data_IF_580415996798
#
_entry.id   IF_580415996798
#
_cell.length_a   1.000
_cell.length_b   1.000
_cell.length_c   1.000
_cell.angle_alpha   90.00
_cell.angle_beta   90.00
_cell.angle_gamma   90.00
#
_symmetry.space_group_name_H-M   'P 1'
#
loop_
_entity.id
_entity.type
_entity.pdbx_description
1 polymer ?
#
# COMPACT_ATOMS: atom_id res chain seq x y z
N UNK A 1 5.59 19.45 -10.85
CA UNK A 1 4.16 19.13 -10.50
C UNK A 1 3.67 18.11 -11.71
N UNK A 2 3.89 16.76 -11.24
CA UNK A 2 3.64 15.82 -12.57
C UNK A 2 2.24 15.07 -12.69
N UNK A 3 1.90 15.73 -11.37
CA UNK A 3 0.28 15.00 -10.98
C UNK A 3 -0.75 16.09 -11.32
N UNK A 4 -0.77 17.23 -11.44
CA UNK A 4 -1.09 18.31 -11.76
C UNK A 4 -2.97 17.94 -12.35
N UNK A 5 -3.81 18.41 -11.66
CA UNK A 5 -5.02 18.02 -11.43
C UNK A 5 -5.43 16.75 -11.79
N UNK A 6 -4.49 15.87 -11.43
CA UNK A 6 -4.51 13.96 -11.43
C UNK A 6 -5.46 13.55 -10.27
N UNK A 7 -6.14 12.74 -10.44
CA UNK A 7 -7.71 12.36 -9.04
C UNK A 7 -6.80 10.99 -8.67
N UNK A 8 -6.58 10.98 -7.48
CA UNK A 8 -5.83 9.73 -6.36
C UNK A 8 -6.73 9.38 -5.68
N UNK A 9 -6.95 7.89 -5.54
CA UNK A 9 -7.30 7.26 -4.19
C UNK A 9 -6.74 6.60 -3.71
N UNK A 10 -6.30 6.54 -2.64
CA UNK A 10 -5.37 5.47 -1.89
C UNK A 10 -6.07 4.75 -0.35
N UNK A 11 -6.05 3.40 -0.12
CA UNK A 11 -6.66 2.96 0.65
C UNK A 11 -5.53 2.70 2.10
N UNK A 12 -6.07 3.21 2.79
CA UNK A 12 -5.24 2.90 4.00
C UNK A 12 -4.38 4.30 3.98
N UNK A 13 -4.99 5.07 3.47
CA UNK A 13 -4.15 6.36 3.91
C UNK A 13 -4.53 7.31 5.11
N UNK A 14 -4.46 6.92 5.70
CA UNK A 14 -4.76 7.58 6.96
C UNK A 14 -3.77 7.54 8.04
N UNK A 15 -3.06 6.68 8.02
CA UNK A 15 -1.74 6.67 8.29
C UNK A 15 -0.17 6.07 7.77
N UNK A 16 1.05 6.07 8.36
CA UNK A 16 2.07 5.28 7.59
C UNK A 16 2.26 5.43 6.29
N UNK A 17 2.73 4.42 5.30
CA UNK A 17 3.00 4.32 4.11
C UNK A 17 1.87 5.08 3.06
N UNK A 18 0.84 4.64 3.47
CA UNK A 18 -0.03 5.49 2.49
C UNK A 18 -0.72 6.92 2.83
N UNK A 19 -0.32 7.60 4.43
CA UNK A 19 -0.89 8.63 4.10
C UNK A 19 0.89 9.03 3.74
N UNK A 20 2.30 8.68 3.72
CA UNK A 20 3.52 9.41 2.84
C UNK A 20 3.26 9.17 1.52
N UNK A 21 2.73 8.50 1.19
CA UNK A 21 2.22 8.08 -0.34
C UNK A 21 1.27 9.56 -0.69
N UNK A 22 0.11 9.85 0.31
CA UNK A 22 -0.63 10.70 -0.28
C UNK A 22 0.03 11.88 0.08
N UNK A 23 0.67 12.23 1.04
CA UNK A 23 1.76 13.50 0.81
C UNK A 23 2.42 13.43 -0.83
N UNK A 24 2.86 12.37 -1.25
CA UNK A 24 4.13 12.84 -2.16
C UNK A 24 2.93 13.18 -3.23
N UNK A 25 2.01 11.85 -3.51
CA UNK A 25 1.31 12.68 -4.91
C UNK A 25 0.51 14.39 -4.81
N UNK A 26 -0.14 14.79 -3.51
CA UNK A 26 -0.60 15.93 -3.20
C UNK A 26 0.52 16.81 -3.72
N UNK A 27 1.84 16.48 -3.03
CA UNK A 27 3.15 17.39 -3.59
C UNK A 27 3.31 17.97 -5.46
N UNK A 28 2.85 16.65 -5.35
CA UNK A 28 2.90 16.60 -7.43
C UNK A 28 1.81 17.25 -7.89
N UNK A 29 0.67 17.58 -7.24
CA UNK A 29 -0.49 18.51 -7.48
C UNK A 29 -1.38 17.83 -7.65
N UNK A 30 -1.41 16.65 -7.77
CA UNK A 30 -2.70 15.48 -6.99
C UNK A 30 -3.44 16.26 -6.32
N UNK A 31 -5.36 15.92 -6.28
CA UNK A 31 -6.21 15.83 -5.47
C UNK A 31 -6.63 14.45 -5.49
N UNK A 32 -7.88 13.93 -4.49
CA UNK A 32 -8.71 12.93 -4.16
C UNK A 32 -9.09 12.30 -2.52
N UNK A 33 -8.59 11.50 -2.47
CA UNK A 33 -9.56 10.97 -1.26
C UNK A 33 -8.10 9.72 -0.30
N UNK A 34 -8.14 9.86 0.69
CA UNK A 34 -7.38 8.90 1.16
C UNK A 34 -8.86 8.24 1.70
N UNK A 35 -8.69 7.12 2.31
CA UNK A 35 -9.74 5.90 3.07
C UNK A 35 -9.08 4.96 3.63
N UNK A 36 -9.43 4.91 5.05
CA UNK A 36 -9.19 3.68 6.36
C UNK A 36 -10.64 3.73 7.41
N UNK A 37 -10.29 2.89 8.05
CA UNK A 37 -11.53 2.56 9.02
C UNK A 37 -11.83 3.49 10.37
N UNK A 38 -11.17 3.77 10.73
CA UNK A 38 -10.98 4.82 11.86
C UNK A 38 -11.07 5.99 11.79
N UNK A 39 -11.89 6.81 11.67
CA UNK A 39 -12.83 7.98 11.48
C UNK A 39 -11.94 9.10 11.98
N UNK A 40 -11.66 9.26 13.47
CA UNK A 40 -10.56 10.31 14.13
C UNK A 40 -9.40 10.43 13.19
N UNK A 41 -8.47 9.23 13.14
CA UNK A 41 -7.43 9.02 12.01
C UNK A 41 -7.18 9.55 11.05
N UNK A 42 -8.56 9.78 10.10
CA UNK A 42 -9.13 10.00 9.14
C UNK A 42 -8.89 11.32 8.93
N UNK A 43 -9.95 12.00 9.88
CA UNK A 43 -9.99 13.04 9.93
C UNK A 43 -8.77 13.93 9.75
N UNK A 44 -8.15 13.68 10.96
CA UNK A 44 -6.49 14.19 11.77
C UNK A 44 -5.27 14.02 10.02
N UNK A 45 -5.12 13.46 9.42
CA UNK A 45 -4.80 12.83 8.07
C UNK A 45 -5.30 13.74 6.79
N UNK A 46 -6.29 13.99 7.01
CA UNK A 46 -6.90 14.74 6.21
C UNK A 46 -6.81 16.34 6.37
N UNK A 47 -6.91 16.89 7.75
CA UNK A 47 -6.31 18.31 8.44
C UNK A 47 -4.69 18.63 7.87
N UNK A 48 -4.07 17.43 8.15
CA UNK A 48 -2.51 17.68 7.75
C UNK A 48 -2.41 17.06 6.20
N UNK A 49 -2.84 16.44 5.26
CA UNK A 49 -3.15 16.80 4.13
C UNK A 49 -3.46 18.09 3.46
N UNK A 50 -4.37 18.96 4.14
CA UNK A 50 -5.10 20.05 3.79
C UNK A 50 -5.77 20.11 2.18
N UNK A 51 -5.89 21.17 1.64
CA UNK A 51 -7.00 21.35 0.88
C UNK A 51 -6.08 20.01 -0.44
N UNK A 52 -7.53 19.44 -1.66
CA UNK A 52 -7.28 18.89 -2.42
C UNK A 52 -7.70 17.39 -1.98
N UNK A 53 -7.22 17.07 -1.08
CA UNK A 53 -7.52 15.71 -0.23
C UNK A 53 -8.98 15.41 0.91
N UNK A 54 -9.66 14.63 0.32
CA UNK A 54 -11.01 14.36 1.37
C UNK A 54 -10.57 12.92 2.36
N UNK A 55 -10.96 12.93 3.03
CA UNK A 55 -11.24 11.00 4.29
C UNK A 55 -12.51 10.75 3.47
N UNK A 56 -12.52 9.28 3.20
CA UNK A 56 -13.90 9.42 3.30
C UNK A 56 -13.75 7.65 4.13
N UNK A 57 -14.65 7.30 5.29
CA UNK A 57 -14.22 6.29 5.67
C UNK A 57 -15.17 4.98 5.20
N UNK A 58 -13.98 3.66 4.86
CA UNK A 58 -14.61 2.70 4.30
C UNK A 58 -13.02 1.52 5.12
N UNK A 59 -13.91 -0.01 5.13
CA UNK A 59 -13.31 -1.22 5.27
C UNK A 59 -13.17 -1.71 3.63
N UNK A 60 -11.76 -1.79 3.25
CA UNK A 60 -11.33 -3.00 1.95
C UNK A 60 -11.72 -4.13 1.78
N UNK A 61 -11.88 -4.81 3.09
CA UNK A 61 -12.81 -6.02 3.25
C UNK A 61 -14.22 -5.74 2.97
N UNK A 62 -15.17 -4.61 2.66
CA UNK A 62 -16.17 -4.41 2.61
C UNK A 62 -16.21 -4.00 1.40
N UNK A 63 -16.95 -4.90 0.68
CA UNK A 63 -17.16 -4.31 -1.12
C UNK A 63 -18.31 -3.39 -1.48
N UNK A 64 -19.46 -2.91 -0.10
CA UNK A 64 -20.08 -1.93 -0.35
C UNK A 64 -19.29 -0.33 -0.12
N UNK A 65 -18.81 -0.81 1.28
CA UNK A 65 -17.66 0.35 1.13
C UNK A 65 -16.81 0.75 0.34
N UNK A 66 -16.01 -0.26 -0.31
CA UNK A 66 -15.51 0.17 -1.23
C UNK A 66 -16.54 0.86 -2.70
N UNK A 67 -17.46 0.11 -3.11
CA UNK A 67 -18.24 0.78 -3.90
C UNK A 67 -18.39 2.38 -3.23
N UNK A 68 -18.55 2.36 -2.26
CA UNK A 68 -19.08 3.71 -1.73
C UNK A 68 -17.91 4.81 -1.86
N UNK A 69 -16.91 4.45 -1.52
CA UNK A 69 -15.82 4.95 -1.64
C UNK A 69 -15.59 5.52 -3.30
N UNK A 70 -14.97 4.56 -4.36
CA UNK A 70 -14.92 5.16 -5.97
C UNK A 70 -16.10 6.01 -6.24
N UNK A 71 -17.38 5.79 -5.75
CA UNK A 71 -18.30 6.38 -6.05
C UNK A 71 -18.37 8.12 -5.90
N UNK A 72 -18.04 8.03 -4.70
CA UNK A 72 -17.95 9.64 -3.97
C UNK A 72 -17.02 10.40 -4.35
N UNK A 73 -15.56 9.65 -4.90
CA UNK A 73 -14.62 9.89 -5.37
C UNK A 73 -14.93 10.58 -6.93
N UNK A 74 -15.43 9.57 -7.76
CA UNK A 74 -15.87 10.03 -8.67
C UNK A 74 -17.05 11.09 -9.23
N UNK A 75 -17.65 11.40 -7.97
CA UNK A 75 -19.13 12.43 -8.37
C UNK A 75 -18.00 13.82 -7.60
N UNK A 76 -16.86 13.64 -6.99
CA UNK A 76 -16.44 15.12 -6.28
C UNK A 76 -15.53 15.74 -7.42
N UNK A 77 -14.76 14.58 -7.83
CA UNK A 77 -13.44 14.58 -8.52
C UNK A 77 -13.36 14.53 -9.90
N UNK A 78 -14.47 13.63 -10.35
CA UNK A 78 -13.99 13.41 -11.32
C UNK A 78 -13.29 11.52 -12.11
N UNK A 79 -13.33 11.02 -12.74
CA UNK A 79 -12.31 9.65 -12.72
C UNK A 79 -11.15 10.10 -12.43
N UNK A 80 -10.99 8.75 -11.46
CA UNK A 80 -9.59 8.46 -10.85
C UNK A 80 -8.63 8.06 -12.16
N UNK A 81 -7.18 8.96 -12.11
CA UNK A 81 -6.04 8.79 -12.78
C UNK A 81 -4.99 7.55 -12.04
N UNK A 82 -5.29 7.79 -10.27
CA UNK A 82 -3.94 6.98 -9.89
C UNK A 82 -4.86 5.96 -8.59
N UNK A 83 -4.90 4.80 -8.36
CA UNK A 83 -5.32 3.90 -7.27
C UNK A 83 -4.00 3.45 -6.97
N UNK A 84 -4.25 3.50 -5.23
CA UNK A 84 -3.01 2.93 -4.61
C UNK A 84 -3.79 1.76 -3.48
N UNK A 85 -3.60 0.58 -3.90
CA UNK A 85 -4.33 -0.29 -3.38
C UNK A 85 -3.07 -0.52 -2.33
N UNK A 86 -3.23 0.43 -1.20
CA UNK A 86 -2.04 0.01 0.18
C UNK A 86 -2.74 -0.38 1.28
N UNK A 87 -3.87 -0.05 1.50
CA UNK A 87 -4.36 -1.22 2.40
C UNK A 87 -4.35 -2.55 2.97
N UNK A 88 -3.35 -2.60 3.96
CA UNK A 88 -3.20 -4.17 4.30
C UNK A 88 -1.89 -4.21 5.06
N UNK A 89 -1.32 -5.49 5.30
CA UNK A 89 -0.37 -5.77 6.56
C UNK A 89 -0.54 -6.39 7.58
N UNK A 90 -0.25 -5.88 9.13
CA UNK A 90 -0.43 -7.01 9.97
C UNK A 90 -2.09 -6.77 10.49
N UNK A 91 -2.48 -7.86 10.76
CA UNK A 91 -4.19 -7.78 11.22
C UNK A 91 -4.23 -7.92 12.76
N UNK A 92 -4.91 -7.33 12.89
CA UNK A 92 -5.42 -6.19 14.32
C UNK A 92 -5.84 -7.23 14.95
N UNK A 93 -5.38 -7.54 16.27
CA UNK A 93 -5.65 -8.74 17.08
C UNK A 93 -5.37 -10.29 16.86
N UNK A 94 -4.95 -10.24 16.08
CA UNK A 94 -4.49 -11.25 14.93
C UNK A 94 -2.95 -11.83 14.92
N UNK A 95 -2.40 -12.33 16.05
CA UNK A 95 -0.50 -12.75 16.23
C UNK A 95 0.07 -13.22 14.82
N UNK A 96 1.18 -12.51 14.57
CA UNK A 96 2.11 -13.66 13.83
C UNK A 96 2.57 -14.83 14.68
N UNK A 97 2.12 -15.81 13.98
CA UNK A 97 2.23 -16.90 14.53
C UNK A 97 3.02 -17.92 13.51
N UNK A 98 4.15 -18.93 13.95
CA UNK A 98 4.51 -19.99 13.35
C UNK A 98 3.16 -20.72 13.04
N UNK A 99 3.96 -22.36 12.07
CA UNK A 99 2.71 -23.24 11.52
C UNK A 99 2.22 -23.81 12.48
N UNK A 100 2.42 -23.94 13.67
CA UNK A 100 1.93 -25.24 14.47
C UNK A 100 0.73 -23.96 15.53
N UNK A 101 0.44 -22.58 15.47
CA UNK A 101 -0.26 -22.01 15.94
C UNK A 101 -1.20 -21.10 15.25
N UNK A 102 -0.79 -21.16 14.05
CA UNK A 102 -1.97 -20.58 13.11
C UNK A 102 -3.13 -21.39 12.98
N UNK A 103 -4.15 -20.46 13.17
CA UNK A 103 -5.40 -21.40 12.77
C UNK A 103 -6.09 -20.99 11.42
N UNK A 104 -7.21 -21.49 11.04
CA UNK A 104 -7.68 -21.46 9.76
C UNK A 104 -8.38 -20.19 9.90
N UNK A 105 -9.02 -19.35 10.84
CA UNK A 105 -9.23 -18.16 11.04
C UNK A 105 -8.52 -17.02 11.03
N UNK A 106 -6.81 -17.55 11.39
CA UNK A 106 -6.27 -16.12 11.34
C UNK A 106 -5.57 -16.44 9.62
N UNK A 107 -5.72 -17.53 9.12
CA UNK A 107 -5.18 -17.82 7.82
C UNK A 107 -6.34 -16.61 6.86
N UNK A 108 -7.64 -16.92 6.95
CA UNK A 108 -8.50 -15.96 6.11
C UNK A 108 -8.26 -14.68 6.38
N UNK A 109 -8.31 -14.03 7.70
CA UNK A 109 -8.45 -13.10 8.35
C UNK A 109 -7.33 -12.19 7.05
N UNK A 110 -6.04 -13.07 7.02
CA UNK A 110 -4.66 -12.37 6.52
C UNK A 110 -4.79 -12.54 5.27
N UNK A 111 -5.52 -13.51 4.40
CA UNK A 111 -5.74 -13.57 2.94
C UNK A 111 -6.77 -12.26 2.73
N UNK A 112 -7.97 -12.54 3.22
CA UNK A 112 -8.93 -11.65 3.11
C UNK A 112 -8.26 -10.11 3.02
N UNK A 113 -7.69 -9.86 4.36
CA UNK A 113 -7.29 -8.06 4.55
C UNK A 113 -5.86 -7.66 3.21
N UNK A 114 -5.00 -8.62 2.94
CA UNK A 114 -3.89 -8.76 2.30
C UNK A 114 -4.22 -9.05 0.45
N UNK A 115 -4.46 -9.81 0.44
CA UNK A 115 -4.83 -10.67 -0.74
C UNK A 115 -6.10 -10.68 -1.59
N UNK A 116 -7.41 -10.58 -1.16
CA UNK A 116 -8.63 -10.68 -1.70
C UNK A 116 -8.93 -8.89 -1.55
N UNK A 117 -8.89 -8.12 -0.20
CA UNK A 117 -9.26 -6.67 -0.19
C UNK A 117 -8.55 -6.14 -1.86
N UNK A 118 -7.03 -6.48 -2.27
CA UNK A 118 -6.40 -5.83 -3.05
C UNK A 118 -6.99 -6.20 -4.65
N UNK A 119 -7.40 -7.45 -4.58
CA UNK A 119 -7.97 -7.83 -5.80
C UNK A 119 -9.71 -6.94 -6.14
N UNK A 120 -10.18 -7.10 -4.85
CA UNK A 120 -11.99 -6.53 -5.78
C UNK A 120 -11.74 -4.94 -4.68
N UNK A 121 -10.58 -4.71 -4.23
CA UNK A 121 -10.22 -2.62 -4.58
C UNK A 121 -9.93 -2.20 -6.01
N UNK A 122 -9.11 -3.18 -6.88
CA UNK A 122 -9.09 -2.84 -8.22
C UNK A 122 -10.65 -2.80 -9.08
N UNK A 123 -10.86 -4.23 -8.81
CA UNK A 123 -12.26 -4.59 -9.80
C UNK A 123 -13.42 -3.34 -9.64
N UNK A 124 -13.54 -2.92 -8.14
CA UNK A 124 -14.42 -1.93 -7.94
C UNK A 124 -14.35 -0.97 -8.40
N UNK A 125 -12.98 -0.43 -8.45
CA UNK A 125 -12.47 0.81 -9.12
C UNK A 125 -12.92 1.19 -10.43
N UNK A 126 -12.63 -0.21 -11.19
CA UNK A 126 -12.56 -0.14 -12.86
C UNK A 126 -13.44 0.66 -13.34
N UNK A 127 -15.33 1.07 -12.90
CA UNK A 127 -15.81 1.89 -13.78
C UNK A 127 -15.55 2.85 -13.42
N UNK A 128 -14.90 3.50 -12.37
CA UNK A 128 -14.22 4.69 -12.16
C UNK A 128 -12.78 5.18 -12.57
N UNK A 129 -12.27 4.45 -12.85
CA UNK A 129 -10.86 4.58 -13.69
C UNK A 129 -10.99 5.39 -14.77
N UNK A 130 -9.94 6.30 -15.13
CA UNK A 130 -9.56 6.90 -16.38
C UNK A 130 -9.38 5.72 -17.22
N UNK A 131 -9.37 5.70 -18.94
CA UNK A 131 -7.81 4.72 -19.80
C UNK A 131 -6.45 5.71 -19.00
N UNK A 132 -5.86 4.63 -19.28
CA UNK A 132 -4.32 5.52 -19.09
C UNK A 132 -3.87 5.40 -17.78
N UNK A 133 -5.10 4.94 -16.58
CA UNK A 133 -4.51 5.59 -15.25
C UNK A 133 -3.25 4.37 -14.45
N UNK A 134 -3.00 4.91 -13.89
CA UNK A 134 -1.73 3.98 -12.52
C UNK A 134 -2.68 3.17 -11.79
N UNK A 135 -2.38 2.12 -11.63
CA UNK A 135 -2.51 1.24 -10.27
C UNK A 135 -1.58 0.75 -9.52
N UNK A 136 -1.55 0.71 -8.18
CA UNK A 136 -0.03 0.55 -7.81
C UNK A 136 -0.46 -0.24 -6.65
N UNK A 137 -0.08 -1.55 -6.34
CA UNK A 137 -0.36 -2.42 -5.17
C UNK A 137 1.10 -2.58 -4.48
N UNK A 138 1.07 -2.36 -3.23
CA UNK A 138 1.75 -2.20 -2.39
C UNK A 138 2.12 -3.79 -1.59
N UNK A 139 3.19 -4.48 -2.29
CA UNK A 139 3.46 -5.20 -2.50
C UNK A 139 4.39 -5.87 -0.57
N UNK A 140 5.48 -6.10 -0.78
CA UNK A 140 6.57 -6.23 0.43
C UNK A 140 7.29 -7.05 0.11
N UNK A 141 8.88 -6.57 1.08
CA UNK A 141 10.17 -7.49 1.33
C UNK A 141 9.92 -9.05 1.40
N UNK A 142 9.08 -8.72 2.43
CA UNK A 142 8.41 -10.43 3.02
C UNK A 142 7.80 -11.26 2.10
N UNK A 143 7.48 -10.70 0.66
CA UNK A 143 7.36 -11.95 -0.47
C UNK A 143 8.98 -12.64 -0.83
N UNK A 144 9.86 -11.80 -0.90
CA UNK A 144 11.09 -12.12 -1.43
C UNK A 144 12.28 -12.91 -0.32
N UNK A 145 11.89 -11.93 1.13
CA UNK A 145 12.48 -12.97 2.72
C UNK A 145 11.67 -13.27 3.41
N UNK A 146 11.97 -14.77 4.26
CA UNK A 146 10.92 -15.15 5.26
C UNK A 146 11.66 -14.73 6.28
N UNK A 147 10.85 -14.58 7.22
CA UNK A 147 10.67 -13.91 8.69
C UNK A 147 9.85 -15.16 9.64
N UNK A 148 10.39 -15.44 10.98
CA UNK A 148 9.44 -16.08 11.92
C UNK A 148 8.22 -15.29 11.39
N UNK A 149 7.29 -16.11 11.83
CA UNK A 149 5.79 -15.66 11.99
C UNK A 149 5.49 -15.18 10.22
N UNK A 150 5.79 -14.78 9.72
CA UNK A 150 5.60 -14.66 8.42
C UNK A 150 5.04 -15.12 7.10
N UNK A 151 4.67 -16.30 7.56
CA UNK A 151 4.47 -17.47 6.35
C UNK A 151 2.98 -16.54 5.26
N UNK A 152 2.14 -16.74 5.89
CA UNK A 152 0.74 -16.41 5.86
C UNK A 152 1.01 -15.31 4.71
N UNK A 153 1.48 -14.01 5.74
CA UNK A 153 1.36 -12.39 4.84
C UNK A 153 2.91 -13.15 3.95
N UNK A 154 3.53 -12.97 3.97
CA UNK A 154 4.99 -13.24 3.07
C UNK A 154 4.72 -13.90 1.68
N UNK A 155 3.34 -15.25 1.38
CA UNK A 155 2.85 -15.14 1.01
C UNK A 155 1.47 -15.06 0.06
N UNK A 156 0.95 -14.17 0.81
CA UNK A 156 -0.12 -12.85 0.56
C UNK A 156 0.41 -11.95 -0.37
N UNK A 157 1.77 -11.37 0.31
CA UNK A 157 2.02 -10.15 -0.49
C UNK A 157 2.87 -10.90 -1.72
N UNK A 158 3.33 -12.11 -1.98
CA UNK A 158 3.76 -13.13 -3.02
C UNK A 158 2.95 -12.56 -4.28
N UNK A 159 1.57 -13.14 -4.09
CA UNK A 159 0.57 -13.37 -4.71
C UNK A 159 -0.35 -12.16 -4.98
N UNK A 160 -0.02 -10.76 -4.42
CA UNK A 160 0.02 -9.49 -4.87
C UNK A 160 0.94 -8.80 -5.61
N UNK A 161 2.18 -9.32 -5.71
CA UNK A 161 3.08 -9.10 -7.03
C UNK A 161 2.52 -9.91 -8.36
N UNK A 162 2.52 -11.25 -7.98
CA UNK A 162 1.62 -11.97 -9.28
C UNK A 162 0.08 -11.38 -10.01
N UNK A 163 -0.32 -11.23 -8.94
CA UNK A 163 -1.60 -10.17 -9.16
C UNK A 163 -1.38 -9.00 -9.92
N UNK A 164 -0.16 -8.33 -10.02
CA UNK A 164 -0.15 -7.09 -10.49
C UNK A 164 0.06 -7.52 -12.23
N UNK A 165 1.33 -8.31 -12.35
CA UNK A 165 1.03 -9.09 -13.51
C UNK A 165 -0.35 -9.68 -14.90
N UNK A 166 -0.94 -10.23 -13.92
CA UNK A 166 -2.38 -10.81 -14.47
C UNK A 166 -3.06 -9.46 -14.41
N UNK A 167 -3.69 -8.74 -14.07
CA UNK A 167 -4.18 -7.68 -14.27
C UNK A 167 -3.70 -6.41 -15.03
N UNK A 168 -2.57 -6.35 -15.14
CA UNK A 168 -1.41 -5.57 -16.21
C UNK A 168 -2.17 -6.25 -17.65
N UNK A 169 -2.38 -7.31 -17.99
CA UNK A 169 -2.92 -7.96 -19.32
C UNK A 169 -3.81 -7.95 -19.21
N UNK A 170 -4.75 -7.96 -18.55
CA UNK A 170 -6.69 -8.16 -18.67
C UNK A 170 -6.67 -6.38 -18.85
N UNK A 171 -6.08 -5.10 -18.25
CA UNK A 171 -6.38 -3.92 -18.13
C UNK A 171 -5.39 -3.68 -19.73
N UNK A 172 -4.76 -4.19 -20.48
CA UNK A 172 -4.10 -3.49 -21.37
C UNK A 172 -4.60 -2.89 -22.15
N UNK A 173 -6.05 -3.40 -22.86
CA UNK A 173 -6.91 -2.57 -23.85
C UNK A 173 -7.33 -1.02 -23.27
N UNK A 174 -7.26 -0.83 -21.81
CA UNK A 174 -7.51 0.94 -21.69
C UNK A 174 -6.29 1.05 -21.01
N UNK A 175 -4.97 0.65 -21.59
CA UNK A 175 -3.82 1.11 -21.19
C UNK A 175 -4.16 1.36 -19.31
N UNK A 176 -4.08 0.96 -18.81
CA UNK A 176 -4.18 0.89 -17.31
C UNK A 176 -2.28 0.17 -17.18
N UNK A 177 -1.60 1.03 -16.54
CA UNK A 177 -0.61 0.07 -15.78
C UNK A 177 -0.95 -0.27 -14.48
N UNK A 178 -0.86 -1.53 -14.11
CA UNK A 178 -0.79 -2.15 -13.00
C UNK A 178 0.83 -2.05 -12.55
N UNK A 179 1.60 -1.88 -11.16
CA UNK A 179 2.66 -2.44 -10.92
C UNK A 179 2.27 -2.43 -9.35
N UNK A 180 4.01 -3.34 -8.87
CA UNK A 180 3.97 -3.14 -7.61
C UNK A 180 5.08 -2.59 -6.80
N UNK A 181 4.83 -1.85 -5.82
CA UNK A 181 6.10 -0.86 -5.57
C UNK A 181 5.74 -2.28 -3.80
N UNK A 182 7.37 -2.48 -3.53
CA UNK A 182 7.34 -3.16 -2.38
C UNK A 182 8.39 -2.78 -1.20
N UNK A 183 7.74 -2.41 -0.13
CA UNK A 183 8.38 -1.33 0.85
C UNK A 183 9.32 -3.00 1.53
N UNK A 184 10.49 -2.32 1.96
CA UNK A 184 11.31 -2.67 3.41
C UNK A 184 10.91 -2.35 4.49
N UNK A 185 11.57 -2.40 5.47
CA UNK A 185 11.09 -2.21 6.92
C UNK A 185 10.97 -0.51 6.73
N UNK A 186 10.14 -0.16 7.17
CA UNK A 186 9.36 1.62 7.21
C UNK A 186 9.08 1.63 8.38
N UNK A 187 9.79 2.62 8.85
CA UNK A 187 9.63 3.48 10.05
C UNK A 187 7.62 3.97 10.24
N UNK A 188 7.10 3.46 10.85
CA UNK A 188 5.66 3.41 10.81
C UNK A 188 4.87 3.19 12.37
N UNK A 189 3.86 3.53 12.94
CA UNK A 189 2.99 3.16 14.21
C UNK A 189 2.91 1.27 14.09
N UNK A 190 3.15 0.66 13.03
CA UNK A 190 3.07 -0.93 13.07
C UNK A 190 3.48 -1.16 14.08
N UNK A 191 4.58 -1.17 14.46
CA UNK A 191 5.91 -2.02 15.28
C UNK A 191 4.95 -2.13 16.74
N UNK A 192 4.38 -1.06 17.03
CA UNK A 192 3.30 -1.16 18.46
C UNK A 192 2.19 -1.86 18.19
N UNK A 193 2.09 -2.46 17.02
CA UNK A 193 0.86 -4.02 16.83
C UNK A 193 1.68 -5.21 16.86
N UNK A 194 2.96 -5.33 16.45
CA UNK A 194 4.21 -6.90 16.46
C UNK A 194 4.05 -7.01 17.85
N UNK A 195 4.63 -5.89 18.85
CA UNK A 195 5.67 -6.18 19.68
C UNK A 195 4.98 -5.31 20.47
N UNK A 196 4.91 -5.51 22.33
CA UNK A 196 4.66 -4.49 23.21
C UNK A 196 5.86 -2.89 23.26
N UNK A 197 5.09 -2.22 23.37
CA UNK A 197 5.77 -0.78 23.19
C UNK A 197 7.60 -0.32 23.80
N UNK A 198 7.66 -1.22 24.75
CA UNK A 198 8.83 -1.79 25.69
C UNK A 198 10.19 -2.14 24.71
N UNK A 199 9.84 -3.00 24.03
CA UNK A 199 10.44 -3.57 22.71
C UNK A 199 10.69 -3.27 21.11
N UNK A 200 10.27 -1.57 20.98
CA UNK A 200 10.03 -1.32 19.70
C UNK A 200 11.48 -1.04 19.22
N UNK A 201 11.93 -0.32 20.28
CA UNK A 201 13.16 0.84 19.99
C UNK A 201 14.13 -0.60 19.04
N UNK A 202 14.18 -1.71 20.47
CA UNK A 202 15.54 -3.04 19.86
C UNK A 202 14.87 -3.56 18.85
N UNK A 203 13.64 -3.68 18.11
CA UNK A 203 13.14 -4.41 16.35
C UNK A 203 13.69 -3.43 15.76
N UNK A 204 13.62 -2.10 15.81
CA UNK A 204 13.67 -0.98 14.85
C UNK A 204 15.10 -1.01 14.86
N UNK A 205 16.23 -1.47 15.95
CA UNK A 205 17.58 -1.40 15.79
C UNK A 205 17.61 -2.40 14.79
N UNK A 206 17.06 -3.36 15.51
CA UNK A 206 17.36 -4.68 14.42
C UNK A 206 17.08 -4.73 12.80
N UNK A 207 15.69 -4.07 12.54
CA UNK A 207 16.06 -4.05 11.14
C UNK A 207 17.14 -2.89 10.59
N UNK A 208 17.92 -1.54 11.82
CA UNK A 208 18.68 -0.95 11.21
C UNK A 208 20.16 -1.76 10.77
N UNK A 209 19.89 -2.53 11.45
CA UNK A 209 21.44 -3.06 11.66
C UNK A 209 21.46 -4.20 10.25
N UNK A 210 20.76 -4.92 9.92
CA UNK A 210 20.12 -6.16 8.83
C UNK A 210 20.04 -5.12 7.33
N UNK A 211 19.59 -3.78 7.46
CA UNK A 211 19.04 -2.86 6.09
C UNK A 211 20.63 -2.26 5.72
N UNK A 212 20.75 -2.99 4.71
CA UNK A 212 22.37 -2.13 3.94
C UNK A 212 22.48 -0.86 3.90
N UNK A 213 21.32 -0.13 3.45
CA UNK A 213 21.26 1.60 3.36
C UNK A 213 21.24 2.04 4.85
N UNK A 214 21.48 1.09 6.04
CA UNK A 214 21.78 1.72 7.84
C UNK A 214 21.01 2.54 8.06
N UNK A 215 19.91 2.21 7.70
CA UNK A 215 18.43 3.21 8.08
C UNK A 215 17.47 2.07 8.04
N UNK A 216 16.08 2.58 8.54
CA UNK A 216 15.00 2.09 8.28
C UNK A 216 14.94 3.17 7.09
N UNK A 217 13.45 2.63 5.78
CA UNK A 217 12.95 3.69 5.39
C UNK A 217 11.52 4.43 6.17
N UNK A 218 11.23 5.61 5.61
CA UNK A 218 10.27 6.61 5.92
C UNK A 218 9.53 6.71 5.09
N UNK A 219 8.14 6.59 5.47
CA UNK A 219 6.95 6.88 4.79
C UNK A 219 7.17 7.38 3.11
N UNK A 220 8.00 8.90 3.19
CA UNK A 220 8.19 10.03 2.13
C UNK A 220 9.36 8.68 0.96
N UNK A 221 10.00 7.84 1.38
CA UNK A 221 10.95 7.32 0.41
C UNK A 221 9.79 6.48 -0.48
N UNK A 222 8.71 5.46 0.57
CA UNK A 222 7.96 5.20 -0.50
C UNK A 222 6.62 6.03 -1.11
N UNK A 223 6.58 7.30 -1.25
CA UNK A 223 5.47 8.65 -1.53
C UNK A 223 6.42 8.71 -2.56
N UNK A 224 7.80 9.00 -2.58
CA UNK A 224 8.48 9.02 -3.55
C UNK A 224 8.46 8.35 -5.12
N UNK A 225 8.60 7.05 -4.65
CA UNK A 225 8.72 6.13 -5.72
C UNK A 225 6.72 5.66 -6.31
N UNK A 226 6.32 5.86 -5.48
CA UNK A 226 4.68 5.95 -5.64
C UNK A 226 4.29 6.96 -6.27
N UNK A 227 4.86 8.66 -6.28
CA UNK A 227 4.89 9.61 -7.52
C UNK A 227 5.18 9.39 -8.67
N UNK A 228 6.52 8.72 -8.69
CA UNK A 228 7.07 8.07 -10.00
C UNK A 228 6.31 7.36 -10.53
N UNK A 229 5.69 6.12 -10.34
CA UNK A 229 4.57 5.29 -10.69
C UNK A 229 3.42 5.96 -11.23
N UNK A 230 2.66 6.88 -10.66
CA UNK A 230 1.73 7.31 -10.98
C UNK A 230 1.76 8.23 -12.14
N UNK A 231 2.85 8.66 -12.43
CA UNK A 231 3.50 9.99 -13.00
C UNK A 231 3.41 9.02 -14.66
N UNK A 232 3.68 10.00 -15.59
CA UNK A 232 3.94 9.22 -17.09
C UNK A 232 5.21 9.31 -17.29
N UNK A 233 6.42 9.81 -16.46
CA UNK A 233 7.77 9.33 -15.98
C UNK A 233 8.01 7.75 -16.59
N UNK A 234 7.17 7.20 -15.59
CA UNK A 234 6.89 5.41 -15.74
C UNK A 234 5.79 4.88 -16.45
N UNK A 235 5.66 5.50 -18.13
CA UNK A 235 4.83 5.29 -19.13
C UNK A 235 4.97 3.95 -19.82
N UNK A 236 6.53 3.36 -19.44
CA UNK A 236 7.14 1.94 -20.04
C UNK A 236 7.34 1.28 -19.25
N UNK A 237 6.69 1.28 -17.80
CA UNK A 237 6.78 0.62 -16.42
C UNK A 237 5.59 -0.21 -16.58
N UNK A 238 5.34 -1.76 -16.98
CA UNK A 238 4.40 -2.30 -16.94
C UNK A 238 4.04 -3.38 -16.23
N UNK A 239 3.41 -4.00 -15.31
CA UNK A 239 3.29 -5.26 -14.62
C UNK A 239 4.90 -5.53 -13.68
N UNK A 240 5.58 -4.77 -13.17
CA UNK A 240 6.65 -4.94 -12.97
C UNK A 240 6.40 -4.71 -11.40
N UNK A 241 7.55 -4.91 -10.72
CA UNK A 241 7.74 -5.04 -9.03
C UNK A 241 9.28 -3.95 -8.65
N UNK A 242 8.99 -2.74 -7.81
CA UNK A 242 9.64 -1.76 -7.24
C UNK A 242 9.50 -2.57 -6.09
N UNK A 243 11.22 -2.41 -5.59
CA UNK A 243 11.88 -2.59 -4.65
C UNK A 243 11.86 -1.45 -3.76
N UNK A 244 11.48 -1.04 -2.56
CA UNK A 244 12.55 0.38 -1.92
C UNK A 244 12.56 -0.26 -0.47
N UNK A 245 13.39 -0.99 -0.20
CA UNK A 245 13.50 -1.57 0.72
C UNK A 245 15.06 -1.21 1.40
N UNK A 246 15.72 -0.39 0.96
CA UNK A 246 16.79 -0.34 1.50
C UNK A 246 18.21 -1.66 1.16
N UNK A 247 17.88 -2.23 -0.32
CA UNK A 247 18.77 -2.99 -0.10
C UNK A 247 18.56 -4.25 0.18
N UNK A 248 17.25 -4.66 1.48
CA UNK A 248 17.21 -5.71 2.90
C UNK A 248 17.07 -6.96 1.92
N UNK A 249 16.54 -6.83 0.34
CA UNK A 249 16.24 -7.79 -0.09
C UNK A 249 17.36 -8.65 -1.00
N UNK A 250 17.96 -7.93 -1.65
CA UNK A 250 18.90 -8.04 -2.99
C UNK A 250 20.62 -7.94 -2.14
N UNK A 251 20.84 -7.71 -1.57
CA UNK A 251 22.16 -7.50 -0.92
C UNK A 251 22.47 -8.29 0.74
N UNK A 252 23.19 -8.76 0.53
CA UNK A 252 24.18 -9.28 1.82
C UNK A 252 24.79 -8.54 2.16
N UNK A 253 25.01 -8.07 3.93
CA UNK A 253 26.44 -7.78 4.33
C UNK A 253 27.06 -8.59 4.92
N UNK A 254 28.01 -8.67 4.42
CA UNK A 254 29.06 -9.61 4.75
C UNK A 254 30.09 -8.73 5.96
N UNK A 255 29.08 -9.64 7.51
CA UNK A 255 30.16 -9.14 8.18
C UNK A 255 31.50 -10.18 8.88
#
# INVERSE_FOLDING_TARGET
MKLKNKVAVITGGNSGIGFGIAEALKNEGAVGVITGRNQTTLDSSTIQLGVGFIGIKGDVTNLDDLENVFKVTALKFGKIDTLVVNAGGIVDGVPMADINDVTEENYDQYMDLNLKSAYFTVKKALPYLNDGASVILIGSSAAHRAAPGMTIYGAAKAAVISLAKGLSLDLLSRKIRVNTLSPGSIDTPVFGKIVPQEQVDAVKKLWIDITPAGRQGVPSDIGKAAAFLASDDSAFIIGTEILSDGGLTNLSLMK
#
